data_IF_273165238363
#
_entry.id   IF_273165238363
#
_cell.length_a   1.000
_cell.length_b   1.000
_cell.length_c   1.000
_cell.angle_alpha   90.00
_cell.angle_beta   90.00
_cell.angle_gamma   90.00
#
_symmetry.space_group_name_H-M   'P 1'
#
loop_
_entity.id
_entity.type
_entity.pdbx_description
1 polymer ?
#
# COMPACT_ATOMS: atom_id res chain seq x y z
N UNK A 1 15.12 -21.56 46.70
CA UNK A 1 15.19 -21.90 45.11
C UNK A 1 14.01 -20.93 44.82
N UNK A 2 14.86 -19.62 43.72
CA UNK A 2 14.03 -18.37 43.61
C UNK A 2 13.40 -19.06 42.20
N UNK A 3 12.02 -18.81 42.57
CA UNK A 3 11.71 -18.74 41.03
C UNK A 3 11.36 -17.91 40.68
N UNK A 4 12.32 -17.63 39.24
CA UNK A 4 12.54 -16.17 37.80
C UNK A 4 10.93 -16.57 37.22
N UNK A 5 9.80 -16.32 37.74
CA UNK A 5 8.48 -15.68 36.95
C UNK A 5 8.93 -15.16 35.41
N UNK A 6 9.27 -15.75 34.57
CA UNK A 6 9.54 -15.24 32.95
C UNK A 6 8.36 -14.52 33.03
N UNK A 7 7.93 -13.23 33.04
CA UNK A 7 6.97 -12.58 32.64
C UNK A 7 7.09 -12.61 30.73
N UNK A 8 6.40 -13.86 30.22
CA UNK A 8 6.26 -13.51 28.99
C UNK A 8 4.98 -12.33 28.90
N UNK A 9 6.11 -11.12 28.73
CA UNK A 9 5.10 -9.99 27.96
C UNK A 9 5.19 -10.51 26.07
N UNK A 10 4.24 -9.92 25.94
CA UNK A 10 3.87 -9.74 24.21
C UNK A 10 3.30 -10.70 23.42
N UNK A 11 2.36 -10.81 23.48
CA UNK A 11 1.34 -10.93 21.61
C UNK A 11 1.84 -9.46 21.16
N UNK A 12 2.98 -9.30 21.24
CA UNK A 12 2.97 -7.83 19.81
C UNK A 12 3.31 -8.48 19.14
N UNK A 13 1.82 -8.70 18.08
CA UNK A 13 2.27 -9.30 16.68
C UNK A 13 3.63 -8.48 16.14
N UNK A 14 4.49 -8.96 15.36
CA UNK A 14 5.87 -8.00 15.00
C UNK A 14 5.04 -6.96 14.21
N UNK A 15 5.58 -6.10 14.51
CA UNK A 15 5.22 -4.49 12.74
C UNK A 15 6.14 -4.92 11.90
N UNK A 16 5.18 -4.60 11.36
CA UNK A 16 5.28 -5.64 9.54
C UNK A 16 6.47 -4.40 9.57
N UNK A 17 6.83 -5.68 8.56
CA UNK A 17 9.08 -4.88 8.12
C UNK A 17 8.37 -4.27 6.68
N UNK A 18 9.26 -3.58 6.25
CA UNK A 18 9.47 -2.59 4.75
C UNK A 18 9.07 -3.34 3.85
N UNK A 19 9.44 -4.76 3.60
CA UNK A 19 8.96 -5.42 2.21
C UNK A 19 7.94 -5.51 2.74
N UNK A 20 6.81 -6.36 3.78
CA UNK A 20 5.59 -6.61 3.94
C UNK A 20 4.69 -5.50 3.68
N UNK A 21 4.72 -4.05 4.13
CA UNK A 21 4.41 -2.84 3.93
C UNK A 21 4.57 -2.79 2.20
N UNK A 22 5.68 -2.72 1.80
CA UNK A 22 5.76 -2.55 -0.06
C UNK A 22 4.87 -3.81 -0.53
N UNK A 23 5.14 -4.91 -0.06
CA UNK A 23 4.08 -5.46 -0.95
C UNK A 23 2.68 -5.54 -0.74
N UNK A 24 2.09 -5.41 0.52
CA UNK A 24 0.92 -4.73 0.68
C UNK A 24 0.46 -3.53 -0.34
N UNK A 25 1.04 -2.63 -0.33
CA UNK A 25 1.41 -1.30 -1.24
C UNK A 25 1.02 -1.10 -2.50
N UNK A 26 1.96 -2.67 -2.91
CA UNK A 26 2.28 -3.23 -4.64
C UNK A 26 1.11 -2.75 -5.59
N UNK A 27 -0.10 -2.94 -4.78
CA UNK A 27 -1.17 -3.35 -5.88
C UNK A 27 -1.99 -2.05 -5.96
N UNK A 28 -1.20 -0.73 -5.29
CA UNK A 28 -1.99 0.53 -5.77
C UNK A 28 -3.30 0.30 -5.24
N UNK A 29 -4.01 -0.80 -4.65
CA UNK A 29 -5.16 -0.46 -4.52
C UNK A 29 -5.97 0.32 -2.82
N UNK A 30 -4.61 0.00 -1.92
CA UNK A 30 -4.60 0.36 -0.81
C UNK A 30 -4.31 2.07 -0.82
N UNK A 31 -3.64 2.64 -1.26
CA UNK A 31 -2.88 3.96 -1.86
C UNK A 31 -3.73 4.36 -2.34
N UNK A 32 -4.86 4.07 -3.23
CA UNK A 32 -6.04 4.81 -3.73
C UNK A 32 -7.11 5.18 -2.75
N UNK A 33 -7.05 3.69 -2.05
CA UNK A 33 -8.34 4.34 -0.81
C UNK A 33 -8.26 4.64 -0.02
N UNK A 34 -6.95 4.79 1.03
CA UNK A 34 -6.46 5.73 1.51
C UNK A 34 -6.39 7.39 1.01
N UNK A 35 -6.17 7.74 0.17
CA UNK A 35 -6.21 9.43 -0.75
C UNK A 35 -7.68 9.40 -0.75
N UNK A 36 -8.61 8.55 -1.49
CA UNK A 36 -9.99 8.66 -1.41
C UNK A 36 -10.42 8.75 -0.29
N UNK A 37 -10.52 8.19 0.99
CA UNK A 37 -10.48 8.70 2.34
C UNK A 37 -10.61 10.02 3.08
N UNK A 38 -9.05 10.33 2.36
CA UNK A 38 -8.87 11.85 3.09
C UNK A 38 -9.60 12.73 2.23
N UNK A 39 -9.44 12.63 1.23
CA UNK A 39 -9.85 13.49 -0.07
C UNK A 39 -11.44 12.80 -1.07
N UNK A 40 -12.05 13.22 -0.67
CA UNK A 40 -12.76 12.21 -1.21
C UNK A 40 -13.07 12.23 -3.13
N UNK A 41 -13.33 11.43 -3.96
CA UNK A 41 -13.14 11.39 -5.17
C UNK A 41 -11.58 11.73 -5.63
N UNK A 42 -10.64 11.65 -4.99
CA UNK A 42 -9.49 12.07 -5.28
C UNK A 42 -8.78 11.11 -7.02
N UNK A 43 -9.21 9.90 -6.85
CA UNK A 43 -9.59 8.67 -7.49
C UNK A 43 -10.65 8.60 -7.85
N UNK A 44 -10.77 8.44 -9.19
CA UNK A 44 -12.03 8.52 -9.77
C UNK A 44 -12.47 6.68 -9.86
N UNK A 45 -11.32 6.22 -10.77
CA UNK A 45 -10.80 5.01 -10.95
C UNK A 45 -10.20 4.40 -10.00
N UNK A 46 -10.34 3.14 -9.37
CA UNK A 46 -9.93 2.25 -8.57
C UNK A 46 -10.85 1.15 -8.86
N UNK A 47 -9.36 0.36 -9.31
CA UNK A 47 -9.68 -1.06 -10.43
C UNK A 47 -9.68 -2.41 -8.96
N UNK A 48 -10.48 -2.74 -8.20
CA UNK A 48 -11.05 -4.23 -7.83
C UNK A 48 -10.20 -5.01 -8.40
N UNK A 49 -10.04 -6.24 -7.64
CA UNK A 49 -9.95 -8.21 -7.91
C UNK A 49 -11.21 -8.28 -8.27
N UNK A 50 -11.54 -9.15 -9.01
CA UNK A 50 -12.74 -10.23 -8.85
C UNK A 50 -11.97 -11.15 -8.49
N UNK A 51 -12.53 -11.29 -6.90
CA UNK A 51 -11.77 -13.03 -6.14
C UNK A 51 -12.65 -14.10 -6.41
N UNK A 52 -13.21 -14.36 -7.37
CA UNK A 52 -13.47 -15.52 -8.48
C UNK A 52 -12.59 -16.56 -8.53
N UNK A 53 -12.07 -17.41 -7.36
CA UNK A 53 -11.43 -18.74 -7.49
C UNK A 53 -11.44 -19.31 -8.64
N UNK A 54 -10.11 -19.46 -9.37
CA UNK A 54 -9.08 -20.31 -10.11
C UNK A 54 -8.15 -19.64 -10.46
N UNK A 55 -6.76 -20.19 -10.58
CA UNK A 55 -5.43 -19.86 -10.65
C UNK A 55 -5.35 -19.85 -12.53
N UNK A 56 -5.65 -18.85 -13.25
CA UNK A 56 -5.30 -18.64 -14.96
C UNK A 56 -4.29 -17.81 -14.92
N UNK A 57 -3.65 -18.01 -16.16
CA UNK A 57 -2.90 -16.80 -16.79
C UNK A 57 -3.23 -15.73 -16.55
N UNK A 58 -4.67 -15.94 -17.18
CA UNK A 58 -5.26 -14.49 -17.60
C UNK A 58 -5.94 -13.76 -15.97
N UNK A 59 -5.80 -14.53 -14.69
CA UNK A 59 -5.92 -13.93 -13.72
C UNK A 59 -4.44 -13.16 -13.60
N UNK A 60 -3.55 -13.33 -13.20
CA UNK A 60 -2.27 -13.01 -13.05
C UNK A 60 -1.84 -11.50 -14.08
N UNK A 61 -2.18 -11.67 -15.45
CA UNK A 61 -2.30 -10.44 -16.27
C UNK A 61 -3.51 -9.76 -15.81
N UNK A 62 -4.27 -10.31 -15.50
CA UNK A 62 -5.68 -8.75 -14.84
C UNK A 62 -4.65 -8.44 -13.64
N UNK A 63 -4.61 -8.90 -13.05
CA UNK A 63 -4.05 -8.67 -11.13
C UNK A 63 -2.57 -7.80 -11.79
N UNK A 64 -1.40 -7.96 -12.60
CA UNK A 64 -0.84 -7.24 -12.85
C UNK A 64 -1.12 -5.43 -13.30
N UNK A 65 -2.31 -5.64 -14.38
CA UNK A 65 -2.61 -4.29 -15.20
C UNK A 65 -3.62 -3.68 -14.03
N UNK A 66 -4.43 -4.61 -12.58
CA UNK A 66 -4.93 -3.93 -11.71
C UNK A 66 -3.50 -3.05 -10.72
N UNK A 67 -2.49 -3.63 -10.54
CA UNK A 67 -1.48 -3.19 -9.93
C UNK A 67 -0.99 -1.97 -10.91
N UNK A 68 -0.64 -1.79 -11.87
CA UNK A 68 -0.10 -1.21 -12.76
C UNK A 68 -1.19 0.18 -12.83
N UNK A 69 -2.64 0.12 -13.06
CA UNK A 69 -3.39 0.97 -13.06
C UNK A 69 -3.30 2.14 -11.82
N UNK A 70 -4.00 1.06 -10.66
CA UNK A 70 -4.12 1.57 -9.18
C UNK A 70 -3.07 2.35 -9.08
N UNK A 71 -1.67 1.99 -9.01
CA UNK A 71 -0.41 2.66 -8.68
C UNK A 71 -0.38 4.15 -9.76
N UNK A 72 -0.69 3.84 -10.84
CA UNK A 72 -0.98 4.90 -12.10
C UNK A 72 -1.61 5.83 -11.06
N UNK A 73 -2.73 5.28 -10.96
CA UNK A 73 -3.74 6.19 -10.73
C UNK A 73 -3.46 7.41 -9.42
N UNK A 74 -3.24 6.50 -8.06
CA UNK A 74 -3.00 7.30 -7.31
C UNK A 74 -1.75 8.09 -7.56
N UNK A 75 -0.47 7.54 -8.16
CA UNK A 75 0.65 8.89 -8.13
C UNK A 75 0.08 9.93 -8.78
N UNK A 76 -0.71 9.90 -10.43
CA UNK A 76 -1.29 11.18 -10.63
C UNK A 76 -2.28 11.70 -9.58
N UNK A 77 -2.76 11.50 -8.79
CA UNK A 77 -3.81 12.07 -7.98
C UNK A 77 -2.94 13.09 -7.07
N UNK A 78 -1.60 12.25 -6.54
CA UNK A 78 -1.04 12.80 -5.68
C UNK A 78 -0.23 14.72 -6.28
N UNK A 79 0.01 13.80 -7.51
CA UNK A 79 0.93 15.10 -8.19
C UNK A 79 0.11 16.42 -8.15
N UNK A 80 -1.40 15.81 -8.95
CA UNK A 80 -2.39 17.15 -9.00
C UNK A 80 -3.05 17.42 -7.72
N UNK A 81 -2.40 17.09 -6.75
CA UNK A 81 -2.87 17.65 -5.02
C UNK A 81 -1.47 18.59 -5.13
N UNK A 82 -0.41 18.51 -5.67
CA UNK A 82 0.71 18.82 -5.69
C UNK A 82 1.51 18.33 -3.92
N UNK A 83 1.28 17.16 -3.77
CA UNK A 83 2.12 16.60 -3.06
C UNK A 83 3.39 15.88 -3.21
N UNK A 84 3.98 15.22 -2.05
CA UNK A 84 5.56 14.51 -2.47
C UNK A 84 5.54 13.38 -2.99
N UNK A 85 5.62 13.11 -3.79
CA UNK A 85 5.63 11.57 -4.82
C UNK A 85 6.52 10.41 -5.30
N UNK A 86 6.49 9.76 -5.06
CA UNK A 86 7.40 8.28 -5.52
C UNK A 86 7.01 7.66 -7.03
N UNK A 87 8.37 7.08 -7.50
CA UNK A 87 8.52 6.82 -8.43
C UNK A 87 7.79 4.79 -8.64
N UNK A 88 6.62 4.59 -9.62
CA UNK A 88 6.05 3.00 -9.26
C UNK A 88 7.55 2.11 -9.15
N UNK A 89 8.23 2.08 -9.64
CA UNK A 89 9.70 1.20 -9.44
C UNK A 89 10.14 0.90 -7.91
N UNK A 90 9.55 1.94 -7.22
CA UNK A 90 9.24 1.98 -5.27
C UNK A 90 8.61 0.67 -4.78
N UNK A 91 7.32 1.10 -5.56
CA UNK A 91 6.68 -0.55 -5.08
C UNK A 91 7.25 -1.89 -5.59
N UNK A 92 8.10 -1.75 -6.11
CA UNK A 92 8.66 -3.04 -6.88
C UNK A 92 10.15 -3.83 -5.48
N UNK A 93 10.49 -5.11 -5.71
CA UNK A 93 11.45 -5.34 -5.18
C UNK A 93 12.36 -5.01 -4.74
N UNK A 94 13.08 -3.99 -4.07
CA UNK A 94 14.52 -3.70 -4.03
C UNK A 94 14.37 -2.06 -3.95
N UNK A 95 12.74 -1.77 -4.08
CA UNK A 95 12.46 -0.27 -3.71
C UNK A 95 12.59 0.33 -2.30
N UNK A 96 12.51 1.78 -1.89
CA UNK A 96 12.58 2.43 -1.09
C UNK A 96 11.57 2.78 -0.44
N UNK A 97 10.92 1.45 0.52
CA UNK A 97 9.82 1.90 1.41
C UNK A 97 10.03 3.48 2.10
N UNK A 98 10.61 3.90 2.53
CA UNK A 98 10.87 5.27 3.08
C UNK A 98 10.13 6.07 2.03
N UNK A 99 10.50 6.52 0.96
CA UNK A 99 9.44 6.99 -0.02
C UNK A 99 7.94 7.00 -0.51
N UNK A 100 7.65 5.56 -0.09
CA UNK A 100 6.16 5.39 0.27
C UNK A 100 5.45 6.01 1.04
N UNK A 101 5.99 5.28 2.24
CA UNK A 101 5.93 5.70 3.82
C UNK A 101 5.73 7.51 3.89
N UNK A 102 7.01 8.12 3.41
CA UNK A 102 6.76 9.91 2.78
C UNK A 102 5.88 10.48 1.90
N UNK A 103 5.69 10.25 0.68
CA UNK A 103 4.30 10.20 0.16
C UNK A 103 2.80 10.19 1.06
N UNK A 104 2.75 8.64 1.71
CA UNK A 104 1.45 8.59 2.41
C UNK A 104 1.28 9.19 3.82
N UNK A 105 2.62 10.10 4.28
CA UNK A 105 2.62 11.00 5.73
C UNK A 105 2.14 12.26 5.36
N UNK A 106 2.68 12.82 3.79
CA UNK A 106 1.59 13.86 3.23
C UNK A 106 0.56 13.94 3.60
N UNK A 107 -0.63 13.12 3.34
CA UNK A 107 -2.17 13.05 3.37
C UNK A 107 -3.03 13.24 4.55
N UNK A 108 -1.69 13.57 5.74
CA UNK A 108 -2.17 13.52 7.39
C UNK A 108 -2.89 15.14 7.31
N UNK A 109 -2.40 16.34 6.23
CA UNK A 109 -2.88 17.06 7.00
C UNK A 109 -4.69 16.92 6.38
N UNK A 110 -4.90 16.44 5.53
CA UNK A 110 -6.33 16.22 5.04
C UNK A 110 -7.25 14.66 5.95
N UNK A 111 -6.54 14.51 6.99
CA UNK A 111 -7.39 13.22 7.71
C UNK A 111 -7.96 14.21 8.96
#
# INVERSE_FOLDING_TARGET
MVRVVGVKNLHANPSPSDEEFRLGSRSGLNLCNVINKVHPRTVSKVVESSCDSAASLDRAALSAYQYFENARNFLVAVEQMRLHTFEASELEQGGKTSRIVNCVLTLKPYS
#
